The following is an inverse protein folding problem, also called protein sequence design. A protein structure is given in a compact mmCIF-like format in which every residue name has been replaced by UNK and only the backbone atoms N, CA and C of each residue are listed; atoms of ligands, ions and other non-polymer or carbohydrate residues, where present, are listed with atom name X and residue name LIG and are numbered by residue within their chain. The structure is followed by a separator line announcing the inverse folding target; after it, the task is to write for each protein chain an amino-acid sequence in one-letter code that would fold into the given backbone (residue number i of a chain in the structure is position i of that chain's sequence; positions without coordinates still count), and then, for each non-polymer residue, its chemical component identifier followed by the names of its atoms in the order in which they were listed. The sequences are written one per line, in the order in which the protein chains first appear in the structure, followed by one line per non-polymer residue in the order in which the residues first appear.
data_IF_495500136781
#
_entry.id   IF_495500136781
#
_cell.length_a   1.000
_cell.length_b   1.000
_cell.length_c   1.000
_cell.angle_alpha   90.00
_cell.angle_beta   90.00
_cell.angle_gamma   90.00
#
_symmetry.space_group_name_H-M   'P 1'
#
loop_
_entity.id
_entity.type
_entity.pdbx_description
1 polymer ?
#
# COMPACT_ATOMS: atom_id res chain seq x y z
N UNK A 1 19.82 1.78 -25.15
CA UNK A 1 19.16 1.16 -24.16
C UNK A 1 19.81 1.49 -23.03
N UNK A 2 21.15 1.51 -23.19
CA UNK A 2 22.13 2.10 -22.19
C UNK A 2 21.64 3.26 -21.10
N UNK A 3 20.47 4.31 -22.21
CA UNK A 3 19.83 5.68 -21.80
C UNK A 3 19.57 5.77 -20.49
N UNK A 4 18.67 4.89 -20.29
CA UNK A 4 17.44 4.32 -19.18
C UNK A 4 18.27 4.03 -17.75
N UNK A 5 19.10 3.24 -17.97
CA UNK A 5 19.88 2.84 -16.45
C UNK A 5 20.44 4.00 -16.11
N UNK A 6 21.16 5.16 -16.34
CA UNK A 6 21.73 6.08 -16.15
C UNK A 6 20.60 6.93 -15.19
N UNK A 7 19.36 7.01 -15.79
CA UNK A 7 18.45 8.14 -15.27
C UNK A 7 17.69 7.87 -14.11
N UNK A 8 17.70 6.96 -13.78
CA UNK A 8 17.33 6.71 -12.37
C UNK A 8 18.10 6.72 -11.22
N UNK A 9 19.44 6.33 -11.95
CA UNK A 9 20.56 6.40 -10.55
C UNK A 9 21.37 7.89 -10.56
N UNK A 10 21.03 8.71 -10.99
CA UNK A 10 21.32 10.24 -10.84
C UNK A 10 20.15 10.88 -10.44
N UNK A 11 19.00 10.74 -10.88
CA UNK A 11 17.91 10.95 -10.19
C UNK A 11 17.78 10.62 -8.67
N UNK A 12 18.22 9.22 -8.15
CA UNK A 12 17.66 9.34 -6.58
C UNK A 12 18.87 9.83 -5.96
N UNK A 13 20.49 9.97 -6.25
CA UNK A 13 21.38 10.52 -6.14
C UNK A 13 21.47 12.07 -5.33
N UNK A 14 20.33 13.19 -6.52
CA UNK A 14 20.09 14.50 -6.33
C UNK A 14 19.13 14.31 -5.33
N UNK A 15 18.07 13.48 -4.53
CA UNK A 15 16.89 13.83 -3.60
C UNK A 15 17.98 13.26 -2.32
N UNK A 16 18.70 12.79 -2.36
CA UNK A 16 19.39 11.95 -0.74
C UNK A 16 20.08 13.53 -0.16
N UNK A 17 20.72 14.79 -1.61
CA UNK A 17 21.80 15.42 -1.34
C UNK A 17 20.72 16.41 -0.82
N UNK A 18 19.14 16.89 -0.83
CA UNK A 18 18.44 17.89 -0.57
C UNK A 18 17.46 17.80 0.68
N UNK A 19 18.02 16.77 1.40
CA UNK A 19 17.00 16.81 2.56
C UNK A 19 17.82 17.35 3.80
N UNK A 20 18.72 17.82 3.69
CA UNK A 20 19.93 18.29 4.46
C UNK A 20 19.99 19.60 4.86
N UNK A 21 18.60 20.78 4.90
CA UNK A 21 19.00 21.77 5.34
C UNK A 21 18.00 22.26 6.38
N UNK A 22 18.42 22.57 7.19
CA UNK A 22 17.77 23.39 8.53
C UNK A 22 16.67 24.03 8.39
N UNK A 23 15.73 24.41 9.34
CA UNK A 23 15.02 25.49 9.91
C UNK A 23 13.91 25.01 11.20
N UNK A 24 14.33 25.91 12.08
CA UNK A 24 13.92 25.70 13.44
C UNK A 24 12.94 27.03 13.90
N UNK A 25 11.97 26.61 14.80
CA UNK A 25 11.63 27.45 15.79
C UNK A 25 10.06 27.48 16.15
N UNK A 26 9.94 26.89 17.68
CA UNK A 26 9.04 27.43 18.53
C UNK A 26 7.54 27.98 18.85
N UNK A 27 6.85 27.48 19.23
CA UNK A 27 5.88 27.51 20.37
C UNK A 27 4.27 27.59 19.92
N UNK A 28 3.52 26.59 20.67
CA UNK A 28 2.00 27.17 20.43
C UNK A 28 1.70 26.21 22.05
N UNK A 29 0.94 26.80 22.94
CA UNK A 29 -0.22 26.69 24.04
C UNK A 29 -0.89 25.81 24.05
N UNK A 30 -1.40 25.17 24.84
CA UNK A 30 -2.38 24.01 25.18
C UNK A 30 -4.19 23.87 25.51
N UNK A 31 -5.19 22.87 25.16
CA UNK A 31 -6.11 22.71 25.59
C UNK A 31 -6.67 22.09 24.78
N UNK A 32 -8.15 21.25 24.84
CA UNK A 32 -8.20 20.67 26.70
C UNK A 32 -9.44 19.17 26.56
N UNK A 33 -9.07 18.30 27.29
CA UNK A 33 -9.40 16.75 27.19
C UNK A 33 -11.38 16.85 27.05
N UNK A 34 -12.04 15.84 26.46
CA UNK A 34 -12.76 15.49 26.23
C UNK A 34 -13.11 13.70 26.38
N UNK A 35 -12.86 13.38 27.41
CA UNK A 35 -13.97 11.69 27.63
C UNK A 35 -14.66 10.84 26.90
N UNK A 36 -14.74 10.03 26.21
CA UNK A 36 -16.12 9.12 25.88
C UNK A 36 -15.74 7.79 25.99
N UNK A 37 -16.54 7.15 27.01
CA UNK A 37 -16.06 5.86 27.49
C UNK A 37 -17.03 4.79 26.09
N UNK A 38 -16.42 3.71 25.76
CA UNK A 38 -16.73 2.87 24.86
C UNK A 38 -17.08 1.28 25.23
N UNK A 39 -18.32 1.14 25.21
CA UNK A 39 -18.48 -0.56 25.11
C UNK A 39 -18.05 -1.52 24.29
N UNK A 40 -17.66 -2.38 24.24
CA UNK A 40 -17.50 -3.72 23.26
C UNK A 40 -18.66 -4.53 22.75
N UNK A 41 -19.21 -4.41 21.83
CA UNK A 41 -19.89 -5.66 20.86
C UNK A 41 -19.11 -6.62 21.58
N UNK A 42 -19.55 -7.95 21.94
CA UNK A 42 -19.13 -9.17 22.06
C UNK A 42 -19.70 -10.08 20.93
N UNK A 43 -18.97 -10.51 19.80
CA UNK A 43 -19.48 -11.48 18.81
C UNK A 43 -19.33 -12.84 19.23
N UNK A 44 -19.83 -13.51 19.24
CA UNK A 44 -20.45 -15.01 19.94
C UNK A 44 -19.49 -15.63 18.55
N UNK A 45 -19.12 -16.75 19.34
CA UNK A 45 -17.53 -17.41 18.21
C UNK A 45 -18.84 -18.11 17.35
N UNK A 46 -17.96 -18.72 16.21
CA UNK A 46 -19.17 -19.04 14.93
C UNK A 46 -19.13 -20.70 15.14
N UNK A 47 -19.38 -21.51 16.25
CA UNK A 47 -18.74 -22.77 15.84
C UNK A 47 -20.19 -23.86 16.35
N UNK A 48 -20.94 -23.02 17.41
CA UNK A 48 -22.27 -23.88 17.71
C UNK A 48 -23.41 -23.77 16.34
N UNK A 49 -23.56 -22.97 15.42
CA UNK A 49 -24.59 -22.91 14.73
C UNK A 49 -24.67 -23.59 13.37
N UNK A 50 -22.76 -24.70 13.29
CA UNK A 50 -22.55 -25.06 11.92
C UNK A 50 -22.60 -26.49 12.72
N UNK A 51 -22.71 -26.86 13.90
CA UNK A 51 -22.63 -28.26 14.65
C UNK A 51 -24.12 -28.40 14.68
N UNK A 52 -24.72 -27.95 14.84
CA UNK A 52 -26.59 -27.74 14.72
C UNK A 52 -27.19 -27.87 12.92
N UNK A 53 -26.65 -27.31 12.10
CA UNK A 53 -27.44 -27.43 10.58
C UNK A 53 -26.26 -29.09 10.35
N UNK A 54 -25.26 -29.07 10.50
CA UNK A 54 -24.97 -30.59 10.14
C UNK A 54 -25.83 -31.49 10.99
N UNK A 55 -26.04 -31.73 12.01
CA UNK A 55 -26.70 -32.71 12.68
C UNK A 55 -28.32 -32.44 12.23
N UNK A 56 -28.48 -31.55 11.34
CA UNK A 56 -30.05 -31.54 10.71
C UNK A 56 -30.37 -32.19 9.32
N UNK A 57 -28.63 -31.81 8.83
CA UNK A 57 -28.85 -32.11 7.36
C UNK A 57 -28.55 -34.03 7.82
N UNK A 58 -27.64 -34.36 8.19
CA UNK A 58 -27.63 -36.13 8.91
C UNK A 58 -29.09 -36.46 9.41
N UNK A 59 -29.78 -36.00 10.09
CA UNK A 59 -31.87 -36.42 10.95
C UNK A 59 -32.19 -36.59 9.01
N UNK A 60 -32.50 -35.74 8.11
CA UNK A 60 -32.85 -35.57 7.08
C UNK A 60 -32.30 -36.61 6.29
N UNK A 61 -31.41 -37.22 5.64
CA UNK A 61 -30.99 -38.13 5.53
C UNK A 61 -31.45 -39.72 5.80
N UNK A 62 -31.69 -39.33 7.34
CA UNK A 62 -32.13 -41.05 7.62
C UNK A 62 -33.66 -41.03 7.99
N UNK A 63 -34.50 -39.83 7.34
CA UNK A 63 -35.64 -39.77 7.65
C UNK A 63 -36.46 -39.76 6.63
N UNK A 64 -35.74 -38.89 5.51
CA UNK A 64 -36.22 -38.93 3.72
C UNK A 64 -37.19 -38.07 3.74
N UNK A 65 -37.48 -37.05 4.91
CA UNK A 65 -38.71 -36.59 5.17
C UNK A 65 -38.69 -35.36 4.33
N UNK A 66 -39.89 -35.47 3.35
CA UNK A 66 -39.62 -33.94 2.13
C UNK A 66 -39.66 -32.72 2.43
N UNK A 67 -40.40 -32.43 4.01
CA UNK A 67 -40.59 -31.11 4.11
C UNK A 67 -39.45 -30.83 4.84
N UNK A 68 -38.20 -31.20 5.50
CA UNK A 68 -37.19 -31.21 6.08
C UNK A 68 -35.95 -31.01 4.64
N UNK A 69 -36.01 -31.41 3.92
CA UNK A 69 -35.06 -31.32 2.59
C UNK A 69 -35.90 -30.01 2.30
N UNK A 70 -37.07 -29.56 1.61
CA UNK A 70 -37.33 -28.39 1.44
C UNK A 70 -36.86 -27.09 2.30
N UNK A 71 -37.12 -27.31 3.64
CA UNK A 71 -36.68 -26.31 4.64
C UNK A 71 -34.99 -25.87 4.67
N UNK A 72 -34.29 -27.25 4.44
CA UNK A 72 -32.93 -26.78 4.34
C UNK A 72 -32.42 -26.13 2.87
N UNK A 73 -32.95 -26.75 1.96
CA UNK A 73 -33.05 -25.91 0.85
C UNK A 73 -32.74 -24.45 0.62
N UNK A 74 -34.27 -23.79 1.29
CA UNK A 74 -34.75 -22.59 1.03
C UNK A 74 -33.65 -21.51 2.54
N UNK A 75 -33.31 -22.66 3.36
CA UNK A 75 -32.32 -21.82 3.83
C UNK A 75 -30.69 -21.72 3.54
N UNK A 76 -30.56 -22.44 2.68
CA UNK A 76 -29.07 -22.28 1.90
C UNK A 76 -29.69 -21.43 0.73
N UNK A 77 -30.52 -21.73 -0.05
CA UNK A 77 -30.92 -20.04 -1.06
C UNK A 77 -31.04 -19.05 -0.41
N UNK A 78 -31.48 -18.91 1.03
CA UNK A 78 -31.69 -17.54 1.73
C UNK A 78 -29.68 -17.16 2.04
N UNK A 79 -29.15 -18.32 2.10
CA UNK A 79 -27.54 -17.82 2.67
C UNK A 79 -26.69 -17.34 1.48
N UNK A 80 -27.43 -18.40 0.20
CA UNK A 80 -26.78 -17.84 -0.74
C UNK A 80 -26.88 -17.08 -1.36
N UNK A 81 -28.18 -16.24 -1.58
CA UNK A 81 -28.68 -14.71 -2.10
C UNK A 81 -28.00 -13.83 -0.97
N UNK A 82 -28.15 -13.73 0.02
CA UNK A 82 -27.11 -13.02 0.95
C UNK A 82 -25.67 -12.75 0.72
N UNK A 83 -25.16 -14.12 0.69
CA UNK A 83 -23.24 -14.04 -0.01
C UNK A 83 -23.46 -13.18 -1.40
N UNK A 84 -24.04 -13.20 -2.02
CA UNK A 84 -24.22 -12.69 -3.46
C UNK A 84 -24.64 -11.10 -3.00
N UNK A 85 -25.31 -10.53 -2.37
CA UNK A 85 -25.27 -9.02 -1.87
C UNK A 85 -24.38 -8.61 -0.96
N UNK A 86 -23.34 -9.20 -0.29
CA UNK A 86 -22.46 -9.05 0.66
C UNK A 86 -21.32 -8.61 -0.42
N UNK A 87 -20.94 -8.73 -1.21
CA UNK A 87 -19.54 -7.65 -2.52
C UNK A 87 -20.37 -6.40 -2.59
N UNK A 88 -21.62 -6.31 -2.06
CA UNK A 88 -22.15 -4.53 -2.98
C UNK A 88 -22.23 -3.72 -1.24
N UNK A 89 -22.38 -4.37 -0.04
CA UNK A 89 -22.63 -4.07 0.63
C UNK A 89 -21.51 -3.75 1.37
N UNK A 90 -20.61 -4.73 1.04
CA UNK A 90 -18.69 -4.55 1.41
C UNK A 90 -18.42 -3.20 1.06
N UNK A 91 -18.72 -3.10 -0.16
CA UNK A 91 -18.27 -1.95 -1.23
C UNK A 91 -18.61 -0.81 -0.58
N UNK A 92 -20.19 -0.93 0.28
CA UNK A 92 -20.39 0.89 0.64
C UNK A 92 -19.92 1.17 2.25
N UNK A 93 -19.57 -0.37 2.05
CA UNK A 93 -19.16 -0.07 4.37
C UNK A 93 -17.18 1.19 3.78
N UNK A 94 -17.56 2.07 4.67
CA UNK A 94 -16.48 2.62 4.85
C UNK A 94 -15.37 1.80 5.41
N UNK A 95 -14.33 1.62 4.61
CA UNK A 95 -13.23 0.75 4.69
C UNK A 95 -12.36 0.98 5.85
N UNK A 96 -12.35 2.33 5.85
CA UNK A 96 -11.44 3.20 7.07
C UNK A 96 -12.08 4.36 7.84
N UNK A 97 -12.59 4.29 9.12
CA UNK A 97 -12.90 6.08 9.92
C UNK A 97 -11.83 6.78 9.53
N UNK A 98 -11.81 7.95 9.13
CA UNK A 98 -11.25 8.92 8.86
C UNK A 98 -10.64 9.80 9.79
N UNK A 99 -10.97 9.33 11.29
CA UNK A 99 -10.78 9.32 12.68
C UNK A 99 -10.52 9.04 13.11
N UNK A 100 -10.34 7.31 12.70
CA UNK A 100 -9.83 6.40 13.42
C UNK A 100 -8.58 6.61 13.95
N UNK A 101 -8.21 5.88 15.25
CA UNK A 101 -7.01 5.85 15.70
C UNK A 101 -6.77 4.21 15.84
N UNK A 102 -5.96 3.44 14.92
CA UNK A 102 -5.64 2.38 14.77
C UNK A 102 -4.52 1.93 15.72
N UNK A 103 -4.59 0.62 16.50
CA UNK A 103 -3.06 -0.04 17.04
C UNK A 103 -2.86 -0.90 17.16
N UNK A 104 -1.72 -0.99 17.28
CA UNK A 104 -0.52 -1.94 16.89
C UNK A 104 -0.17 -2.58 17.61
N UNK A 105 -0.11 -2.10 18.55
CA UNK A 105 0.49 -2.34 19.96
C UNK A 105 -0.27 -1.60 21.15
N UNK A 106 -0.15 -2.27 22.23
CA UNK A 106 -0.63 -1.34 23.74
C UNK A 106 0.15 -0.24 23.87
N UNK A 107 -0.59 1.03 24.14
CA UNK A 107 0.28 2.29 24.74
C UNK A 107 -0.21 3.27 25.49
N UNK A 108 0.41 3.32 26.59
CA UNK A 108 -0.08 3.69 27.55
C UNK A 108 -0.16 5.57 27.68
N UNK A 109 -0.96 6.56 26.77
CA UNK A 109 -1.04 7.66 26.92
C UNK A 109 -0.62 8.71 27.97
N UNK A 110 -1.27 7.77 29.24
CA UNK A 110 -1.21 8.34 30.24
C UNK A 110 0.44 8.74 30.96
N UNK A 111 1.47 7.94 30.46
CA UNK A 111 3.19 7.66 30.75
C UNK A 111 3.82 8.70 30.17
N UNK A 112 3.02 9.38 28.94
CA UNK A 112 3.99 10.11 27.80
C UNK A 112 3.31 11.76 28.21
N UNK A 113 4.80 12.10 28.57
CA UNK A 113 4.72 13.82 28.88
C UNK A 113 5.28 14.69 27.28
N UNK A 114 5.63 13.76 26.57
CA UNK A 114 6.35 14.89 25.98
C UNK A 114 5.71 14.39 24.34
N UNK A 115 5.47 14.80 23.87
CA UNK A 115 4.44 14.36 22.12
C UNK A 115 5.63 15.53 20.95
N UNK A 116 6.55 14.62 20.09
CA UNK A 116 7.09 15.02 19.32
C UNK A 116 6.28 15.08 18.19
N UNK A 117 6.24 15.93 16.79
CA UNK A 117 5.76 16.17 16.01
C UNK A 117 6.50 16.10 14.86
N UNK A 118 6.67 15.37 13.93
CA UNK A 118 7.45 15.46 12.26
C UNK A 118 6.25 16.73 11.76
N UNK A 119 6.98 17.28 10.80
CA UNK A 119 6.68 18.78 9.93
C UNK A 119 5.60 18.10 8.36
N UNK A 120 6.41 17.35 7.76
CA UNK A 120 6.26 17.18 6.46
C UNK A 120 5.18 15.56 6.63
N UNK A 121 3.83 16.17 5.58
CA UNK A 121 3.07 14.94 5.84
C UNK A 121 2.51 14.69 6.89
N UNK A 122 2.87 15.12 8.19
CA UNK A 122 2.25 14.80 9.32
C UNK A 122 1.70 16.51 10.32
N UNK A 123 2.16 17.34 10.14
CA UNK A 123 1.33 18.91 10.35
C UNK A 123 1.17 19.79 9.32
N UNK A 124 2.25 19.54 8.37
CA UNK A 124 1.65 20.42 6.94
C UNK A 124 1.58 19.24 5.96
N UNK A 125 0.09 19.53 5.87
CA UNK A 125 -0.40 18.66 4.71
C UNK A 125 -0.45 18.80 3.26
N UNK A 126 0.40 18.41 2.47
CA UNK A 126 0.84 19.14 0.91
C UNK A 126 -0.60 18.69 -0.35
N UNK A 127 -1.09 19.62 -0.80
CA UNK A 127 -1.81 19.20 -2.54
C UNK A 127 -0.99 18.29 -3.14
N UNK A 128 -1.61 17.37 -4.13
CA UNK A 128 -1.63 16.74 -5.12
C UNK A 128 -0.09 17.25 -6.12
N UNK A 129 -0.30 18.58 -6.48
CA UNK A 129 0.49 19.23 -7.16
C UNK A 129 1.71 19.43 -7.00
N UNK A 130 2.46 18.88 -5.78
CA UNK A 130 3.56 19.33 -4.98
C UNK A 130 4.47 18.32 -5.95
N UNK A 131 3.81 17.11 -5.99
CA UNK A 131 4.40 15.68 -6.44
C UNK A 131 4.72 16.44 -8.17
N UNK A 132 4.13 16.79 -8.70
CA UNK A 132 3.74 17.42 -9.83
C UNK A 132 5.28 18.37 -10.12
N UNK A 133 5.35 19.44 -9.07
CA UNK A 133 6.04 20.60 -9.50
C UNK A 133 7.31 19.62 -9.07
N UNK A 134 7.74 19.21 -7.82
CA UNK A 134 8.91 18.46 -7.68
C UNK A 134 9.32 17.51 -8.93
N UNK A 135 8.54 16.36 -9.94
CA UNK A 135 8.88 16.34 -10.71
C UNK A 135 9.70 16.90 -11.78
N UNK A 136 8.58 18.19 -11.85
CA UNK A 136 9.07 18.58 -13.09
C UNK A 136 10.58 19.11 -12.76
N UNK A 137 10.78 20.13 -11.71
CA UNK A 137 12.08 20.51 -10.88
C UNK A 137 13.21 19.95 -11.45
N UNK A 138 12.49 18.04 -11.28
CA UNK A 138 13.90 17.00 -11.40
C UNK A 138 14.24 16.74 -12.88
N UNK A 139 13.04 16.89 -13.45
CA UNK A 139 13.47 16.86 -14.92
C UNK A 139 14.20 17.62 -15.78
N UNK A 140 13.92 19.13 -15.59
CA UNK A 140 14.59 20.04 -15.97
C UNK A 140 15.99 20.09 -15.29
N UNK A 141 16.44 19.61 -14.41
CA UNK A 141 17.57 19.58 -13.47
C UNK A 141 18.78 18.21 -14.35
N UNK A 142 17.43 17.29 -14.82
CA UNK A 142 18.12 16.42 -15.12
C UNK A 142 18.95 16.98 -16.55
N UNK A 143 18.24 17.69 -17.27
CA UNK A 143 18.05 18.03 -18.42
C UNK A 143 19.83 19.02 -18.73
N UNK A 144 18.95 20.04 -17.92
CA UNK A 144 20.12 21.34 -18.39
C UNK A 144 21.23 20.81 -17.23
N UNK A 145 21.38 20.01 -16.21
CA UNK A 145 22.61 19.85 -15.34
C UNK A 145 23.40 18.46 -15.79
N UNK A 146 22.78 17.32 -16.17
CA UNK A 146 22.98 15.99 -15.91
C UNK A 146 23.27 15.78 -18.08
N UNK A 147 22.70 16.57 -18.60
CA UNK A 147 22.89 16.81 -20.43
C UNK A 147 21.92 15.87 -21.13
N UNK A 148 20.66 15.34 -20.48
CA UNK A 148 20.11 14.05 -20.54
C UNK A 148 19.48 14.65 -21.68
N UNK A 149 19.02 13.90 -22.45
CA UNK A 149 18.38 14.26 -24.00
C UNK A 149 16.70 15.63 -23.69
N UNK A 150 16.78 16.33 -24.30
CA UNK A 150 15.71 17.34 -24.40
C UNK A 150 14.35 16.56 -24.30
N UNK A 151 14.07 15.42 -25.39
CA UNK A 151 12.75 14.72 -24.74
C UNK A 151 12.47 14.47 -23.58
N UNK A 152 13.02 14.30 -22.46
CA UNK A 152 12.74 14.15 -21.50
C UNK A 152 11.71 15.28 -20.72
N UNK A 153 11.83 16.54 -21.38
CA UNK A 153 11.23 17.80 -21.10
C UNK A 153 9.99 17.12 -21.59
N UNK A 154 9.02 16.97 -22.63
CA UNK A 154 7.56 16.58 -22.88
C UNK A 154 7.43 15.10 -21.73
N UNK A 155 8.02 14.66 -20.64
CA UNK A 155 7.26 13.76 -19.45
C UNK A 155 6.16 14.42 -18.65
N UNK A 156 5.24 14.02 -18.56
CA UNK A 156 4.52 14.27 -17.66
C UNK A 156 4.15 12.96 -16.12
N UNK A 157 4.12 13.89 -15.35
CA UNK A 157 3.76 13.08 -14.07
C UNK A 157 2.67 12.24 -14.13
N UNK A 158 2.28 11.16 -13.66
CA UNK A 158 1.11 10.48 -13.58
C UNK A 158 1.07 9.61 -12.61
N UNK A 159 0.14 10.44 -11.50
CA UNK A 159 -0.13 9.86 -10.48
C UNK A 159 -0.83 9.18 -10.06
N UNK A 160 -1.54 8.00 -10.93
CA UNK A 160 -1.72 6.78 -11.03
C UNK A 160 -1.13 5.90 -10.95
N UNK A 161 0.11 5.77 -11.51
CA UNK A 161 1.05 4.89 -11.37
C UNK A 161 2.28 4.73 -10.00
N UNK A 162 2.59 5.15 -9.17
CA UNK A 162 3.64 5.67 -8.28
C UNK A 162 2.44 4.77 -6.80
N UNK A 163 3.14 3.53 -5.83
CA UNK A 163 2.28 3.68 -5.02
C UNK A 163 3.55 3.19 -3.65
N UNK A 164 3.16 3.82 -2.15
CA UNK A 164 3.94 3.58 -1.32
C UNK A 164 4.70 2.30 -0.98
N UNK A 165 5.37 2.45 -0.52
CA UNK A 165 6.44 1.04 -0.09
C UNK A 165 7.16 0.11 -1.13
N UNK A 166 6.87 0.48 -2.70
CA UNK A 166 8.03 0.17 -3.17
C UNK A 166 9.34 -0.13 -2.96
N UNK A 167 10.20 -0.69 -4.32
CA UNK A 167 11.33 -1.07 -3.52
C UNK A 167 11.90 -1.20 -4.91
N UNK A 168 13.34 -0.23 -5.26
CA UNK A 168 14.04 0.08 -6.80
C UNK A 168 15.21 -0.68 -6.68
N UNK A 169 15.38 -1.27 -7.45
CA UNK A 169 16.75 -2.23 -7.69
C UNK A 169 17.65 -1.41 -8.76
N UNK A 170 17.99 -0.47 -8.36
CA UNK A 170 19.34 0.15 -9.11
C UNK A 170 20.35 -0.31 -9.93
N UNK A 171 20.38 -1.44 -9.55
CA UNK A 171 21.59 -2.36 -10.51
C UNK A 171 20.43 -3.20 -11.88
N UNK A 172 19.22 -3.02 -11.92
CA UNK A 172 18.53 -3.96 -13.19
C UNK A 172 17.47 -2.97 -13.30
N UNK A 173 17.78 -1.64 -12.66
CA UNK A 173 16.32 -0.77 -12.90
C UNK A 173 14.58 -1.25 -13.29
N UNK A 174 14.62 -2.25 -12.07
CA UNK A 174 13.06 -3.05 -11.61
C UNK A 174 12.29 -1.76 -10.61
N UNK A 175 11.52 -1.94 -10.69
CA UNK A 175 10.81 -1.01 -9.91
C UNK A 175 9.58 -2.77 -9.27
N UNK A 176 9.48 -3.07 -7.74
CA UNK A 176 8.96 -3.70 -7.62
C UNK A 176 8.32 -4.01 -5.66
N UNK A 177 6.93 -4.41 -6.05
CA UNK A 177 6.07 -4.47 -4.72
C UNK A 177 6.58 -6.09 -4.18
N UNK A 178 7.58 -6.19 -2.75
CA UNK A 178 7.47 -6.74 -2.10
C UNK A 178 6.34 -7.48 -0.71
N UNK A 179 6.05 -8.54 -0.34
CA UNK A 179 5.18 -8.71 0.36
C UNK A 179 5.89 -9.17 1.97
N UNK A 180 4.98 -9.34 3.22
CA UNK A 180 5.67 -8.94 4.58
C UNK A 180 6.95 -10.38 4.60
N UNK A 181 7.40 -11.59 3.51
CA UNK A 181 8.14 -12.66 3.44
C UNK A 181 9.09 -11.94 2.58
N UNK A 182 9.33 -10.83 2.20
CA UNK A 182 10.09 -10.39 1.13
C UNK A 182 9.93 -11.07 -0.06
N UNK A 183 8.60 -11.77 -0.82
CA UNK A 183 8.60 -12.32 -2.09
C UNK A 183 7.90 -10.91 -2.60
N UNK A 184 8.65 -11.06 -4.14
CA UNK A 184 8.13 -9.87 -5.35
C UNK A 184 6.21 -10.65 -5.16
N UNK A 185 5.46 -9.59 -5.06
CA UNK A 185 4.31 -9.68 -5.56
C UNK A 185 4.17 -9.93 -7.14
N UNK A 186 3.30 -11.57 -7.44
CA UNK A 186 3.18 -11.54 -8.69
C UNK A 186 2.82 -10.72 -10.11
N UNK A 187 2.27 -9.29 -9.11
CA UNK A 187 1.84 -8.76 -10.44
C UNK A 187 2.17 -7.36 -9.72
N UNK A 188 3.49 -7.09 -8.90
CA UNK A 188 4.29 -6.12 -8.39
C UNK A 188 5.46 -5.59 -8.97
N UNK A 189 6.20 -6.10 -9.91
CA UNK A 189 7.29 -6.05 -10.47
C UNK A 189 7.22 -5.81 -11.82
N UNK A 190 7.51 -4.08 -12.08
CA UNK A 190 8.18 -3.47 -14.31
C UNK A 190 9.30 -3.10 -13.91
N UNK A 191 9.71 -2.92 -15.24
CA UNK A 191 10.54 -2.65 -15.64
C UNK A 191 10.36 -1.28 -16.89
N UNK A 192 10.58 0.50 -16.48
CA UNK A 192 10.03 1.32 -16.64
C UNK A 192 8.51 1.47 -16.05
N UNK A 193 7.60 1.60 -17.00
CA UNK A 193 6.05 1.37 -17.20
C UNK A 193 5.86 0.00 -17.47
N UNK A 194 6.57 -1.03 -18.10
CA UNK A 194 6.59 -2.38 -18.61
C UNK A 194 6.22 -3.52 -17.53
N UNK A 195 5.37 -3.66 -17.23
CA UNK A 195 4.95 -5.06 -16.11
C UNK A 195 5.79 -6.24 -16.83
N UNK A 196 6.32 -6.49 -15.76
CA UNK A 196 7.41 -8.54 -16.02
C UNK A 196 6.11 -9.28 -15.78
N UNK A 197 6.43 -10.43 -16.49
CA UNK A 197 6.08 -11.50 -16.23
C UNK A 197 6.64 -12.52 -15.03
N UNK A 198 5.79 -13.94 -14.79
CA UNK A 198 6.48 -14.65 -13.94
C UNK A 198 8.10 -14.78 -14.22
N UNK A 199 8.19 -15.29 -15.53
CA UNK A 199 9.15 -16.32 -16.20
C UNK A 199 10.05 -15.47 -16.12
N UNK A 200 9.91 -13.83 -16.71
CA UNK A 200 11.05 -12.74 -16.45
C UNK A 200 11.77 -12.40 -14.95
N UNK A 201 10.68 -12.53 -14.21
CA UNK A 201 11.04 -12.57 -12.42
C UNK A 201 12.43 -13.22 -12.08
N UNK A 202 11.81 -14.92 -12.56
CA UNK A 202 12.64 -16.31 -12.30
C UNK A 202 13.96 -15.62 -13.04
N UNK A 203 13.86 -15.62 -14.12
CA UNK A 203 15.07 -15.42 -15.05
C UNK A 203 15.85 -14.40 -14.35
N UNK A 204 15.50 -13.38 -14.26
CA UNK A 204 16.11 -11.97 -13.64
C UNK A 204 16.99 -12.26 -12.15
N UNK A 205 16.14 -12.63 -10.91
CA UNK A 205 16.21 -12.45 -9.62
C UNK A 205 16.05 -14.39 -9.32
N UNK A 206 16.30 -15.22 -10.38
CA UNK A 206 16.67 -16.40 -9.96
C UNK A 206 15.17 -17.11 -9.26
N UNK A 207 14.49 -16.71 -8.07
CA UNK A 207 13.00 -16.90 -7.59
C UNK A 207 12.32 -15.48 -7.45
N UNK A 208 11.33 -15.79 -6.68
CA UNK A 208 10.43 -14.65 -6.67
C UNK A 208 10.68 -14.08 -5.18
N UNK A 209 11.57 -14.96 -4.46
CA UNK A 209 11.87 -14.51 -2.80
C UNK A 209 13.40 -13.99 -2.93
N UNK A 210 13.34 -12.30 -2.23
CA UNK A 210 14.51 -11.53 -2.31
C UNK A 210 14.79 -12.04 -1.11
N UNK A 211 16.53 -12.40 -1.29
CA UNK A 211 16.89 -12.83 0.03
C UNK A 211 17.70 -11.67 0.78
N UNK A 212 18.36 -11.64 1.75
CA UNK A 212 18.58 -10.66 2.56
C UNK A 212 20.05 -9.83 1.76
N UNK A 213 21.21 -10.51 1.19
CA UNK A 213 21.96 -10.06 0.69
C UNK A 213 21.23 -8.76 -0.37
N UNK A 214 20.55 -9.82 -1.66
CA UNK A 214 19.68 -8.76 -2.48
C UNK A 214 18.76 -7.54 -1.82
N UNK A 215 17.89 -7.59 -0.67
CA UNK A 215 17.33 -7.27 -0.18
C UNK A 215 17.91 -5.39 0.26
N UNK A 216 19.44 -5.80 0.91
CA UNK A 216 20.26 -4.66 0.75
C UNK A 216 20.48 -3.55 -0.45
N UNK A 217 20.64 -4.22 -1.41
CA UNK A 217 20.96 -3.55 -2.51
C UNK A 217 19.67 -2.95 -3.27
N UNK A 218 18.73 -3.10 -2.68
CA UNK A 218 17.25 -2.50 -3.05
C UNK A 218 17.24 -1.34 -2.32
N UNK A 219 16.47 0.00 -2.70
CA UNK A 219 16.15 1.29 -1.98
C UNK A 219 14.44 0.99 -2.20
N UNK A 220 14.41 1.44 -0.18
CA UNK A 220 13.35 1.35 -0.19
C UNK A 220 12.70 2.68 -0.46
N UNK A 221 11.62 3.00 -1.04
CA UNK A 221 10.75 3.95 -1.43
C UNK A 221 9.28 4.14 -0.23
N UNK A 222 9.96 4.33 0.43
CA UNK A 222 8.65 4.80 2.02
C UNK A 222 7.91 5.98 2.11
N UNK A 223 8.35 7.06 1.80
CA UNK A 223 8.11 8.45 2.26
C UNK A 223 6.82 8.52 0.79
N UNK A 224 6.20 9.68 1.07
CA UNK A 224 5.16 10.64 -0.11
C UNK A 224 6.41 10.98 -1.28
N UNK A 225 7.39 11.64 -0.48
CA UNK A 225 8.62 12.09 -1.61
C UNK A 225 9.16 11.42 -2.57
N UNK A 226 9.06 10.51 -2.38
CA UNK A 226 9.66 9.08 -3.48
C UNK A 226 8.60 9.03 -4.67
N UNK A 227 7.08 9.56 -4.68
CA UNK A 227 6.08 9.25 -5.29
C UNK A 227 6.60 9.41 -6.89
N UNK A 228 7.44 11.34 -6.87
CA UNK A 228 7.69 11.73 -7.79
C UNK A 228 9.23 10.89 -8.70
N UNK A 229 9.68 10.20 -7.84
CA UNK A 229 10.75 9.35 -8.02
C UNK A 229 10.68 8.30 -8.67
N UNK A 230 9.44 8.00 -8.50
CA UNK A 230 9.02 6.58 -8.69
C UNK A 230 8.78 6.86 -10.34
N UNK A 231 7.82 7.53 -10.42
CA UNK A 231 7.26 8.12 -11.86
C UNK A 231 8.06 7.63 -12.97
N UNK A 232 8.41 6.70 -14.04
CA UNK A 232 9.27 6.58 -14.89
C UNK A 232 8.63 7.15 -15.68
N UNK A 233 9.86 8.09 -16.54
CA UNK A 233 9.67 8.01 -17.87
C UNK A 233 9.47 7.05 -18.87
N UNK A 234 7.98 7.91 -19.67
CA UNK A 234 7.66 6.91 -20.65
C UNK A 234 8.47 5.87 -21.38
N UNK A 235 8.91 5.45 -21.77
CA UNK A 235 9.70 4.10 -22.57
C UNK A 235 9.16 4.58 -24.10
N UNK A 236 10.08 5.13 -24.99
CA UNK A 236 9.20 5.13 -26.32
C UNK A 236 9.27 3.98 -26.94
#
# INVERSE_FOLDING_TARGET
MEGVFFFFTDWFLMFHSLQFNNLSFSELRPGLVGRLLRGYNTIKPPDENILEFQNKFEEALKTNDPLLFEDIRREYDAAKERFLSIPDALKDMPKMNPQGIYVNQNVRLDHIEVYGFDYDYTLAHYSDNLQCMIYDLAKEHLVHEFKYPDSCLEFRYDSAFPIRGLYYDKLKGHLMKLDFFGSIEPDGCYFGRRKLNQKEIEDIYGTRHIGRDQARGLVGLMDFFCFSEVAPFPVP
#
